data_IF_005273120606
#
_entry.id   IF_005273120606
#
_cell.length_a   1.000
_cell.length_b   1.000
_cell.length_c   1.000
_cell.angle_alpha   90.00
_cell.angle_beta   90.00
_cell.angle_gamma   90.00
#
_symmetry.space_group_name_H-M   'P 1'
#
loop_
_entity.id
_entity.type
_entity.pdbx_description
1 polymer ?
#
# COMPACT_ATOMS: atom_id res chain seq x y z
N UNK A 1 -28.44 -12.76 4.24
CA UNK A 1 -27.38 -11.60 4.75
C UNK A 1 -26.78 -11.33 3.43
N UNK A 2 -26.87 -10.27 2.81
CA UNK A 2 -25.89 -10.05 1.53
C UNK A 2 -24.94 -8.61 2.03
N UNK A 3 -23.33 -9.90 2.29
CA UNK A 3 -22.16 -8.62 2.15
C UNK A 3 -22.18 -7.83 1.27
N UNK A 4 -22.92 -6.27 1.24
CA UNK A 4 -22.16 -5.56 0.96
C UNK A 4 -21.72 -4.99 0.33
N UNK A 5 -20.24 -6.04 0.26
CA UNK A 5 -18.69 -5.76 -0.05
C UNK A 5 -18.24 -4.93 -1.31
N UNK A 6 -18.40 -3.88 -1.64
CA UNK A 6 -17.93 -3.56 -2.65
C UNK A 6 -16.35 -4.11 -3.17
N UNK A 7 -15.79 -4.82 -3.59
CA UNK A 7 -14.63 -5.14 -4.19
C UNK A 7 -14.28 -3.68 -5.22
N UNK A 8 -12.90 -3.05 -5.03
CA UNK A 8 -13.15 -1.89 -6.25
C UNK A 8 -11.09 -2.78 -6.43
N UNK A 9 -10.54 -2.84 -7.33
CA UNK A 9 -9.23 -2.62 -8.20
C UNK A 9 -8.81 -1.21 -8.20
N UNK A 10 -7.85 -0.91 -6.97
CA UNK A 10 -6.76 0.08 -7.21
C UNK A 10 -5.74 -0.45 -8.14
N UNK A 11 -4.84 0.45 -8.59
CA UNK A 11 -3.19 0.91 -9.74
C UNK A 11 -2.82 1.68 -8.95
N UNK A 12 -1.76 1.33 -8.35
CA UNK A 12 -0.67 2.05 -8.09
C UNK A 12 0.55 2.13 -8.68
N UNK A 13 1.74 3.37 -8.90
CA UNK A 13 2.91 3.62 -9.35
C UNK A 13 3.76 3.65 -8.24
N UNK A 14 4.60 3.43 -8.01
CA UNK A 14 5.97 3.76 -7.27
C UNK A 14 7.01 3.00 -7.33
N UNK A 15 7.98 3.58 -6.40
CA UNK A 15 9.32 3.35 -6.59
C UNK A 15 9.95 2.52 -5.45
N UNK A 16 10.83 1.36 -5.54
CA UNK A 16 11.16 0.42 -4.74
C UNK A 16 12.55 1.23 -3.99
N UNK A 17 12.46 1.44 -2.67
CA UNK A 17 13.23 2.19 -2.09
C UNK A 17 13.86 1.45 -1.10
N UNK A 18 13.57 -0.03 -0.46
CA UNK A 18 14.69 -0.77 0.08
C UNK A 18 14.10 -2.18 -0.47
N UNK A 19 15.29 -3.30 -0.29
CA UNK A 19 15.07 -4.76 -0.86
C UNK A 19 15.10 -5.48 0.78
N UNK A 20 14.88 -6.37 1.12
CA UNK A 20 15.10 -7.48 2.03
C UNK A 20 14.47 -9.31 2.59
N UNK A 21 15.15 -9.75 3.12
CA UNK A 21 14.14 -11.08 3.59
C UNK A 21 13.95 -11.09 4.69
N UNK A 22 12.55 -11.08 4.74
CA UNK A 22 11.59 -11.78 5.77
C UNK A 22 11.47 -13.15 5.59
N UNK A 23 11.35 -13.56 7.10
CA UNK A 23 10.98 -15.06 7.20
C UNK A 23 11.72 -16.05 5.96
N UNK A 24 12.44 -15.89 5.35
CA UNK A 24 13.56 -16.40 4.25
C UNK A 24 12.71 -16.05 2.75
N UNK A 25 11.53 -15.20 2.86
CA UNK A 25 11.36 -14.51 1.47
C UNK A 25 11.84 -13.09 1.49
N UNK A 26 11.34 -13.00 0.05
CA UNK A 26 12.19 -11.68 -0.37
C UNK A 26 10.72 -10.80 -0.61
N UNK A 27 11.11 -9.65 0.31
CA UNK A 27 10.25 -8.03 0.51
C UNK A 27 10.72 -6.99 -0.04
N UNK A 28 10.13 -6.38 -0.57
CA UNK A 28 10.27 -5.01 -0.27
C UNK A 28 9.55 -3.59 -0.40
N UNK A 29 9.65 -2.25 0.07
CA UNK A 29 9.52 -1.33 0.59
C UNK A 29 9.36 -0.34 -0.81
N UNK A 30 7.97 0.01 -1.17
CA UNK A 30 7.72 0.76 -2.54
C UNK A 30 7.05 1.94 -1.94
N UNK A 31 8.08 2.87 -2.50
CA UNK A 31 7.38 4.67 -2.18
C UNK A 31 6.18 5.06 -2.99
N UNK A 32 5.29 5.06 -2.69
CA UNK A 32 3.89 5.34 -3.47
C UNK A 32 3.57 6.48 -2.55
N UNK A 33 4.71 7.54 -3.22
CA UNK A 33 4.23 9.33 -2.53
C UNK A 33 2.32 9.74 -2.48
N UNK A 34 2.35 9.66 -0.56
CA UNK A 34 2.71 10.41 0.38
C UNK A 34 3.51 9.36 0.91
N UNK A 35 3.05 7.91 1.01
CA UNK A 35 3.00 6.31 1.59
C UNK A 35 4.26 5.65 1.43
N UNK A 36 4.46 4.96 2.14
CA UNK A 36 5.75 3.61 1.73
C UNK A 36 4.38 2.51 2.10
N UNK A 37 4.42 1.06 0.99
CA UNK A 37 3.77 0.13 1.38
C UNK A 37 4.90 -0.61 1.18
N UNK A 38 4.77 -1.92 2.64
CA UNK A 38 5.79 -3.13 2.24
C UNK A 38 5.11 -4.47 1.40
N UNK A 39 5.51 -5.09 0.72
CA UNK A 39 5.18 -6.29 -0.09
C UNK A 39 6.12 -7.38 0.02
N UNK A 40 5.46 -8.53 0.35
CA UNK A 40 6.40 -9.91 0.00
C UNK A 40 6.34 -9.85 -1.36
N UNK A 41 7.22 -10.08 -2.12
CA UNK A 41 7.51 -10.69 -3.36
C UNK A 41 7.36 -12.47 -3.39
N UNK A 42 6.51 -12.28 -4.34
CA UNK A 42 6.24 -14.35 -4.84
C UNK A 42 7.70 -14.86 -5.58
N UNK A 43 7.83 -15.81 -5.37
CA UNK A 43 9.15 -16.83 -5.79
C UNK A 43 9.72 -16.33 -7.13
N UNK A 44 8.89 -16.12 -8.47
CA UNK A 44 8.84 -15.49 -9.44
C UNK A 44 9.05 -13.98 -9.63
N UNK A 45 9.65 -13.15 -8.53
CA UNK A 45 8.81 -11.72 -8.56
C UNK A 45 10.75 -11.35 -8.28
N UNK A 46 10.96 -10.80 -9.17
CA UNK A 46 12.42 -9.37 -8.63
C UNK A 46 12.42 -7.95 -8.59
N UNK A 47 12.66 -7.61 -7.71
CA UNK A 47 12.36 -5.81 -7.15
C UNK A 47 14.09 -5.20 -6.97
N UNK A 48 14.29 -4.36 -7.43
CA UNK A 48 15.22 -4.19 -7.31
C UNK A 48 15.22 -3.07 -6.84
N UNK A 49 16.34 -1.77 -6.17
CA UNK A 49 16.14 -0.46 -5.53
C UNK A 49 16.20 0.35 -6.61
N UNK A 50 15.44 1.51 -7.00
CA UNK A 50 15.01 2.48 -7.79
C UNK A 50 14.01 1.56 -8.68
N UNK A 51 13.77 0.64 -9.01
CA UNK A 51 13.07 0.04 -9.89
C UNK A 51 11.55 1.00 -9.76
N UNK A 52 10.83 1.09 -10.95
CA UNK A 52 9.24 2.02 -11.13
C UNK A 52 8.50 0.83 -11.23
N UNK A 53 7.51 0.37 -10.40
CA UNK A 53 6.67 -0.76 -10.47
C UNK A 53 5.40 -0.23 -10.27
N UNK A 54 4.50 -1.27 -10.73
CA UNK A 54 3.35 -1.17 -10.85
C UNK A 54 2.21 -2.31 -9.73
N UNK A 55 1.65 -1.61 -8.48
CA UNK A 55 0.67 -2.64 -7.89
C UNK A 55 -0.39 -2.26 -8.11
N UNK A 56 -1.03 -3.30 -8.36
CA UNK A 56 -2.31 -4.07 -8.85
C UNK A 56 -2.98 -4.31 -7.34
N UNK A 57 -3.86 -3.62 -7.12
CA UNK A 57 -4.47 -4.23 -5.34
C UNK A 57 -6.14 -4.71 -5.82
N UNK A 58 -6.21 -5.36 -4.80
CA UNK A 58 -8.32 -5.83 -4.41
C UNK A 58 -8.04 -4.98 -3.24
N UNK A 59 -8.85 -4.10 -3.34
CA UNK A 59 -9.26 -3.79 -1.80
C UNK A 59 -10.77 -3.78 -1.52
N UNK A 60 -11.28 -4.36 -0.50
CA UNK A 60 -12.75 -4.37 0.31
C UNK A 60 -12.89 -3.11 0.58
N UNK A 61 -13.79 -2.17 0.57
CA UNK A 61 -14.20 -1.32 1.25
C UNK A 61 -15.52 -1.42 2.14
N UNK A 62 -14.88 -1.75 4.07
CA UNK A 62 -16.18 -2.55 4.67
C UNK A 62 -16.77 -1.37 4.98
N UNK A 63 -16.33 -0.10 4.92
CA UNK A 63 -17.04 1.39 5.47
C UNK A 63 -16.13 2.52 5.01
N UNK A 64 -17.13 3.84 4.73
CA UNK A 64 -17.16 4.93 3.92
C UNK A 64 -17.59 5.84 4.95
N UNK A 65 -16.40 6.43 5.92
CA UNK A 65 -16.44 8.03 6.74
C UNK A 65 -16.46 9.24 6.38
N UNK A 66 -17.07 10.16 6.65
CA UNK A 66 -16.41 11.84 6.19
C UNK A 66 -15.23 11.51 7.44
N UNK A 67 -14.54 12.68 6.71
CA UNK A 67 -12.95 13.19 7.54
C UNK A 67 -13.52 14.32 8.17
N UNK A 68 -12.88 14.30 8.66
CA UNK A 68 -13.31 16.01 9.96
C UNK A 68 -11.68 16.04 9.97
N UNK A 69 -11.04 16.89 9.47
CA UNK A 69 -9.40 17.18 9.89
C UNK A 69 -9.91 17.89 11.49
N UNK A 70 -9.27 17.36 12.59
CA UNK A 70 -8.87 17.77 13.92
C UNK A 70 -8.10 19.48 13.64
N UNK A 71 -8.64 20.38 13.71
CA UNK A 71 -8.25 21.89 13.71
C UNK A 71 -8.07 21.70 15.89
N UNK A 72 -6.99 20.86 16.04
CA UNK A 72 -6.26 21.19 17.43
C UNK A 72 -4.62 21.65 17.52
N UNK A 73 -4.13 22.92 17.15
CA UNK A 73 -3.22 23.17 17.22
C UNK A 73 -3.22 24.81 17.62
N UNK A 74 -3.87 24.91 18.59
CA UNK A 74 -4.07 26.54 19.51
C UNK A 74 -3.93 26.58 20.99
N UNK A 75 -3.10 26.81 21.87
CA UNK A 75 -2.58 27.34 22.84
C UNK A 75 -3.79 27.95 23.09
N UNK A 76 -4.75 28.00 23.99
CA UNK A 76 -5.44 28.94 24.89
C UNK A 76 -4.29 29.04 26.26
#
# INVERSE_FOLDING_TARGET
MEDKSSKKSLQFTGEVVETFDEQGKRAAKICVDPHIIEIVLQENEEARLSDKVIIEATVSVTSVKPFVPSTRGEPV
#
